data_IF_841707086305
#
_entry.id   IF_841707086305
#
_cell.length_a   1.000
_cell.length_b   1.000
_cell.length_c   1.000
_cell.angle_alpha   90.00
_cell.angle_beta   90.00
_cell.angle_gamma   90.00
#
_symmetry.space_group_name_H-M   'P 1'
#
loop_
_entity.id
_entity.type
_entity.pdbx_description
1 polymer ?
#
# COMPACT_ATOMS: atom_id res chain seq x y z
N UNK A 1 0.36 -5.08 12.56
CA UNK A 1 -0.41 -4.18 12.82
C UNK A 1 -0.08 -2.82 11.98
N UNK A 2 -0.77 -2.05 11.21
CA UNK A 2 -0.51 -0.77 10.79
C UNK A 2 -0.64 0.25 11.23
N UNK A 3 0.96 0.67 10.92
CA UNK A 3 1.58 1.81 12.00
C UNK A 3 1.48 3.24 10.75
N UNK A 4 0.51 3.66 10.94
CA UNK A 4 0.13 5.28 10.41
C UNK A 4 1.38 6.32 10.92
N UNK A 5 2.25 6.39 11.89
CA UNK A 5 3.04 7.13 12.30
C UNK A 5 4.40 6.87 11.83
N UNK A 6 4.64 5.60 10.70
CA UNK A 6 5.41 5.82 9.55
C UNK A 6 5.98 6.66 9.01
N UNK A 7 5.29 7.70 8.45
CA UNK A 7 5.79 8.64 7.82
C UNK A 7 6.55 9.59 8.21
N UNK A 8 7.32 9.30 9.40
CA UNK A 8 8.63 10.16 9.74
C UNK A 8 9.71 9.29 9.14
N UNK A 9 9.92 8.18 8.87
CA UNK A 9 10.93 7.38 8.45
C UNK A 9 10.65 7.27 6.95
N UNK A 10 9.50 6.96 6.12
CA UNK A 10 9.37 7.37 4.94
C UNK A 10 9.49 9.14 4.25
N UNK A 11 9.51 10.09 5.19
CA UNK A 11 10.59 11.41 5.10
C UNK A 11 11.97 11.31 4.93
N UNK A 12 12.82 10.15 5.74
CA UNK A 12 14.02 10.12 6.09
C UNK A 12 14.50 9.33 4.65
N UNK A 13 13.64 8.07 4.23
CA UNK A 13 14.32 7.66 3.28
C UNK A 13 13.58 7.88 2.04
N UNK A 14 12.73 8.80 1.70
CA UNK A 14 12.46 9.04 0.86
C UNK A 14 12.32 8.23 -0.85
N UNK A 15 12.16 6.63 -0.58
CA UNK A 15 12.18 5.84 -2.00
C UNK A 15 10.69 5.84 -2.72
N UNK A 16 10.93 6.43 -3.78
CA UNK A 16 9.96 6.33 -4.74
C UNK A 16 9.70 8.32 -4.66
N UNK A 17 10.08 9.21 -3.61
CA UNK A 17 10.15 10.41 -3.94
C UNK A 17 11.54 10.84 -3.93
N UNK A 18 11.91 10.98 -4.64
CA UNK A 18 13.42 11.35 -5.77
C UNK A 18 14.35 11.28 -4.40
N UNK A 19 14.13 10.49 -3.38
CA UNK A 19 15.40 9.70 -2.48
C UNK A 19 16.26 8.82 -3.49
N UNK A 20 17.84 8.98 -3.48
CA UNK A 20 18.32 8.06 -3.77
C UNK A 20 19.63 7.81 -3.30
N UNK A 21 19.66 7.79 -1.68
CA UNK A 21 20.42 7.91 -1.00
C UNK A 21 20.04 6.94 0.41
N UNK A 22 20.84 6.03 1.12
CA UNK A 22 20.53 5.12 2.04
C UNK A 22 20.97 6.15 3.17
N UNK A 23 20.07 6.76 4.08
CA UNK A 23 19.94 7.43 5.32
C UNK A 23 21.12 7.18 6.30
N UNK A 24 21.53 8.06 6.70
CA UNK A 24 22.40 7.86 8.17
C UNK A 24 21.91 7.41 9.39
N UNK A 25 22.64 6.32 10.19
CA UNK A 25 21.77 5.32 10.80
C UNK A 25 21.43 6.39 12.31
N UNK A 26 22.11 7.34 12.36
CA UNK A 26 21.82 8.59 13.64
C UNK A 26 20.23 8.89 13.09
N UNK A 27 19.91 9.51 11.37
CA UNK A 27 18.62 9.94 11.31
C UNK A 27 17.60 8.95 11.78
N UNK A 28 17.67 7.78 10.93
CA UNK A 28 16.93 6.76 11.07
C UNK A 28 16.14 6.68 12.41
N UNK A 29 17.06 6.26 13.71
CA UNK A 29 16.84 5.91 15.03
C UNK A 29 16.42 7.73 15.41
N UNK A 30 16.78 8.50 15.34
CA UNK A 30 16.08 9.49 15.79
C UNK A 30 14.35 9.74 15.10
N UNK A 31 14.38 9.51 13.75
CA UNK A 31 12.81 9.22 12.93
C UNK A 31 12.02 7.73 13.30
N UNK A 32 12.78 6.88 14.11
CA UNK A 32 11.94 5.45 14.76
C UNK A 32 11.26 6.02 16.12
N UNK A 33 12.45 6.58 17.23
CA UNK A 33 11.46 7.25 18.28
C UNK A 33 10.51 7.91 18.00
N UNK A 34 9.98 8.34 17.02
CA UNK A 34 8.65 9.19 16.74
C UNK A 34 7.33 8.14 16.02
N UNK A 35 8.18 6.90 16.08
CA UNK A 35 7.18 5.92 15.33
C UNK A 35 6.24 5.39 16.25
N UNK A 36 5.02 5.68 16.81
CA UNK A 36 4.41 5.20 17.58
C UNK A 36 2.56 5.99 17.55
N UNK A 37 2.02 5.01 17.24
CA UNK A 37 0.46 5.25 16.98
C UNK A 37 -0.45 5.52 18.07
N UNK A 38 -0.22 5.11 19.19
CA UNK A 38 -0.74 5.00 20.33
C UNK A 38 -1.10 6.43 20.72
N UNK A 39 0.20 7.17 20.33
CA UNK A 39 -0.09 8.79 20.66
C UNK A 39 -1.05 9.67 19.51
N UNK A 40 -1.90 8.66 18.77
CA UNK A 40 -3.04 9.63 17.71
C UNK A 40 -4.05 9.86 18.56
N UNK A 41 -4.58 10.89 18.76
CA UNK A 41 -6.29 10.98 19.29
C UNK A 41 -6.75 11.32 18.18
N UNK A 42 -8.28 10.81 18.36
CA UNK A 42 -8.93 10.93 17.43
C UNK A 42 -10.30 11.74 17.99
N UNK A 43 -10.91 12.55 17.60
CA UNK A 43 -12.12 13.48 17.74
C UNK A 43 -13.26 13.51 16.95
N UNK A 44 -14.21 12.93 17.14
CA UNK A 44 -15.60 13.19 16.17
C UNK A 44 -16.61 14.04 16.90
N UNK A 45 -16.72 15.56 16.42
CA UNK A 45 -17.86 16.37 16.28
C UNK A 45 -18.57 17.40 15.70
N UNK A 46 -20.04 17.23 15.65
CA UNK A 46 -20.47 17.78 14.80
C UNK A 46 -19.95 17.41 13.40
N UNK A 47 -20.27 15.97 13.04
CA UNK A 47 -19.48 15.17 11.66
C UNK A 47 -18.28 16.38 11.41
N UNK A 48 -17.36 16.61 11.91
CA UNK A 48 -15.89 17.30 11.84
C UNK A 48 -15.19 16.04 12.50
N UNK A 49 -14.36 15.44 12.06
CA UNK A 49 -13.04 14.40 12.74
C UNK A 49 -12.06 15.13 12.53
N UNK A 50 -11.67 15.31 13.95
CA UNK A 50 -9.64 16.30 14.13
C UNK A 50 -9.55 14.68 14.60
N UNK A 51 -8.03 14.97 13.96
CA UNK A 51 -7.10 14.06 14.43
C UNK A 51 -5.71 15.06 15.41
N UNK A 52 -5.08 14.45 16.21
CA UNK A 52 -3.94 15.30 17.18
C UNK A 52 -2.86 13.66 16.90
N UNK A 53 -2.14 14.60 16.16
CA UNK A 53 -0.57 13.25 16.51
C UNK A 53 0.56 13.97 17.66
N UNK A 54 1.26 12.93 18.05
CA UNK A 54 2.73 13.84 18.91
C UNK A 54 3.62 14.70 17.81
N UNK A 55 4.47 15.09 18.96
CA UNK A 55 5.50 16.16 18.71
C UNK A 55 6.03 15.64 17.44
N UNK A 56 6.02 16.02 16.04
CA UNK A 56 6.97 15.17 15.11
C UNK A 56 7.00 14.44 14.64
N UNK A 57 5.59 13.65 15.09
CA UNK A 57 5.32 12.35 14.31
C UNK A 57 5.03 13.15 12.85
N UNK A 58 4.63 12.02 11.62
CA UNK A 58 4.06 12.31 10.40
C UNK A 58 3.01 11.28 9.99
N UNK A 59 2.13 11.17 9.37
CA UNK A 59 1.25 10.00 8.96
C UNK A 59 1.57 9.75 7.48
N UNK A 60 1.49 8.60 7.55
CA UNK A 60 1.12 7.68 6.19
C UNK A 60 0.40 7.03 6.07
N UNK A 61 -0.61 6.85 4.82
CA UNK A 61 -1.45 5.95 4.87
C UNK A 61 -0.84 5.15 3.39
N UNK A 62 0.27 5.16 2.99
CA UNK A 62 -0.04 4.70 1.53
C UNK A 62 -0.25 3.06 1.51
N UNK A 63 0.22 2.52 2.55
CA UNK A 63 -0.32 0.68 2.71
C UNK A 63 -1.86 0.85 2.64
N UNK A 64 -2.73 1.62 2.84
CA UNK A 64 -4.17 1.28 2.91
C UNK A 64 -5.13 2.39 1.75
N UNK A 65 -4.07 3.31 1.31
CA UNK A 65 -4.71 4.37 0.71
C UNK A 65 -5.14 4.10 -0.63
N UNK A 66 -4.39 3.48 -1.45
CA UNK A 66 -4.81 3.19 -2.70
C UNK A 66 -5.71 1.91 -2.92
N UNK A 67 -6.13 1.12 -1.85
CA UNK A 67 -7.19 0.39 -2.06
C UNK A 67 -8.77 0.88 -1.27
N UNK A 68 -8.31 2.22 -0.35
CA UNK A 68 -9.50 2.82 0.18
C UNK A 68 -10.17 3.87 -0.67
N UNK A 69 -9.05 4.67 -1.51
CA UNK A 69 -9.71 5.18 -3.07
C UNK A 69 -10.34 4.36 -3.92
N UNK A 70 -9.56 3.48 -4.31
CA UNK A 70 -10.34 2.18 -4.89
C UNK A 70 -12.15 2.21 -4.57
N UNK A 71 -12.09 1.57 -3.58
CA UNK A 71 -13.36 1.03 -3.06
C UNK A 71 -14.44 2.51 -3.03
N UNK A 72 -13.85 3.93 -2.51
CA UNK A 72 -14.66 4.91 -2.60
C UNK A 72 -15.16 5.18 -3.77
N UNK A 73 -14.18 5.53 -4.92
CA UNK A 73 -14.76 5.83 -6.54
C UNK A 73 -15.31 4.83 -6.61
N UNK A 74 -15.24 3.22 -6.90
CA UNK A 74 -16.30 2.44 -7.58
C UNK A 74 -17.72 2.70 -6.97
N UNK A 75 -17.99 3.16 -5.12
CA UNK A 75 -19.28 3.66 -4.32
C UNK A 75 -19.66 4.59 -4.89
N UNK A 76 -19.04 5.72 -5.49
CA UNK A 76 -19.46 7.14 -5.80
C UNK A 76 -19.56 6.74 -7.56
N UNK A 77 -18.94 6.09 -8.41
CA UNK A 77 -19.56 5.84 -9.41
C UNK A 77 -20.55 5.11 -9.36
N UNK A 78 -20.90 3.95 -8.56
CA UNK A 78 -22.55 3.32 -8.35
C UNK A 78 -23.27 4.10 -8.17
N UNK A 79 -23.03 4.77 -7.60
CA UNK A 79 -24.41 6.06 -7.17
C UNK A 79 -24.77 6.99 -8.15
N UNK A 80 -23.62 6.95 -8.98
CA UNK A 80 -24.20 7.96 -10.16
C UNK A 80 -24.47 7.10 -11.68
N UNK A 81 -24.87 5.62 -11.39
CA UNK A 81 -25.35 4.77 -12.31
C UNK A 81 -24.14 4.45 -13.20
N UNK A 82 -22.99 4.18 -12.69
CA UNK A 82 -22.31 2.83 -13.43
C UNK A 82 -22.29 1.50 -13.30
N UNK A 83 -22.45 0.80 -14.28
CA UNK A 83 -22.89 -0.39 -13.72
C UNK A 83 -21.54 -1.60 -14.41
N UNK A 84 -20.80 -1.08 -14.58
CA UNK A 84 -19.50 -1.91 -15.29
C UNK A 84 -17.80 -1.25 -15.61
N UNK A 85 -17.34 -1.47 -13.90
CA UNK A 85 -15.96 0.07 -14.04
C UNK A 85 -14.84 -1.35 -13.27
N UNK A 86 -13.50 -0.92 -14.33
CA UNK A 86 -12.52 -1.26 -13.57
C UNK A 86 -11.65 -0.10 -14.08
N UNK A 87 -11.09 -0.08 -12.01
CA UNK A 87 -10.31 1.07 -11.91
C UNK A 87 -8.38 0.82 -11.62
N UNK A 88 -7.65 1.24 -12.32
CA UNK A 88 -6.19 0.65 -12.25
C UNK A 88 -5.45 1.65 -11.07
N UNK A 89 -5.62 1.85 -10.39
CA UNK A 89 -4.39 2.56 -9.51
C UNK A 89 -3.19 2.36 -9.35
N UNK A 90 -2.43 1.99 -10.47
CA UNK A 90 -0.95 1.91 -10.42
C UNK A 90 -0.66 0.12 -9.81
N UNK A 91 -1.44 -0.53 -10.55
CA UNK A 91 -1.80 -2.37 -10.16
C UNK A 91 -2.48 -2.66 -8.77
N UNK A 92 -3.01 -1.69 -7.97
CA UNK A 92 -4.50 -1.70 -7.09
C UNK A 92 -5.67 -1.63 -8.01
N UNK A 93 -6.14 -2.75 -8.36
CA UNK A 93 -6.94 -2.77 -9.08
C UNK A 93 -8.66 -2.26 -8.20
N UNK A 94 -9.75 -2.01 -8.68
CA UNK A 94 -11.14 -2.19 -7.78
C UNK A 94 -12.04 -2.03 -8.88
N UNK A 95 -12.80 -3.13 -8.87
CA UNK A 95 -14.10 -3.55 -9.97
C UNK A 95 -14.99 -3.37 -9.33
N UNK A 96 -16.47 -3.02 -10.41
CA UNK A 96 -17.92 -2.54 -10.27
C UNK A 96 -18.20 -3.52 -11.17
N UNK A 97 -19.43 -4.35 -10.67
CA UNK A 97 -19.72 -5.29 -11.91
C UNK A 97 -19.12 -6.20 -12.57
N UNK A 98 -19.24 -6.72 -13.90
CA UNK A 98 -18.73 -8.00 -14.52
C UNK A 98 -18.49 -7.00 -15.84
N UNK A 99 -17.49 -7.40 -16.21
CA UNK A 99 -17.25 -6.81 -17.93
C UNK A 99 -18.01 -6.87 -18.54
N UNK A 100 -18.07 -5.85 -19.78
CA UNK A 100 -19.29 -5.18 -20.76
C UNK A 100 -19.56 -6.27 -21.52
N UNK A 101 -18.67 -7.55 -21.32
CA UNK A 101 -19.33 -9.06 -22.06
C UNK A 101 -20.22 -9.76 -21.44
N UNK A 102 -20.48 -9.27 -19.68
CA UNK A 102 -21.22 -10.30 -18.93
C UNK A 102 -20.56 -11.21 -18.13
N UNK A 103 -18.93 -11.13 -18.40
CA UNK A 103 -18.20 -12.09 -17.82
C UNK A 103 -17.56 -11.16 -16.75
N UNK A 104 -17.13 -11.93 -15.24
CA UNK A 104 -16.22 -11.89 -14.42
C UNK A 104 -14.98 -10.75 -15.25
N UNK A 105 -14.43 -9.88 -14.69
CA UNK A 105 -13.09 -8.73 -15.07
C UNK A 105 -11.52 -9.68 -15.16
N UNK A 106 -11.19 -9.85 -16.14
CA UNK A 106 -9.76 -10.80 -15.90
C UNK A 106 -8.60 -9.78 -15.58
N UNK A 107 -8.03 -10.03 -14.59
CA UNK A 107 -7.39 -9.35 -13.97
C UNK A 107 -5.81 -9.99 -13.99
N UNK A 108 -4.84 -9.52 -14.55
CA UNK A 108 -3.31 -9.76 -14.35
C UNK A 108 -2.94 -9.25 -13.26
N UNK A 109 -1.67 -10.49 -13.29
CA UNK A 109 -1.07 -10.56 -11.64
C UNK A 109 0.45 -10.35 -12.52
N UNK A 110 0.91 -9.43 -12.60
CA UNK A 110 2.48 -9.33 -12.70
C UNK A 110 3.51 -10.12 -12.42
N UNK A 111 4.34 -10.51 -13.18
CA UNK A 111 5.37 -11.27 -12.68
C UNK A 111 6.56 -10.07 -12.04
N UNK A 112 6.96 -10.86 -10.64
CA UNK A 112 7.69 -9.58 -10.08
C UNK A 112 9.39 -9.86 -10.29
N UNK A 113 9.35 -10.44 -11.07
CA UNK A 113 10.95 -11.07 -11.86
C UNK A 113 11.15 -10.66 -13.00
N UNK A 114 10.03 -9.64 -13.76
CA UNK A 114 10.22 -9.64 -15.37
C UNK A 114 9.29 -8.07 -15.18
N UNK A 115 9.96 -7.59 -16.85
CA UNK A 115 9.07 -6.43 -16.74
C UNK A 115 7.79 -5.90 -17.31
N UNK A 116 7.34 -4.66 -16.81
CA UNK A 116 5.61 -4.59 -16.61
C UNK A 116 5.18 -5.36 -17.79
N UNK A 117 3.96 -5.55 -17.60
CA UNK A 117 3.26 -6.23 -18.72
C UNK A 117 2.95 -7.83 -19.08
N UNK A 118 4.33 -8.69 -18.15
CA UNK A 118 4.63 -9.73 -18.20
C UNK A 118 3.87 -10.66 -17.16
N UNK A 119 2.47 -11.34 -17.76
CA UNK A 119 1.64 -11.77 -16.53
C UNK A 119 2.24 -13.43 -15.88
N UNK A 120 2.07 -12.94 -14.67
CA UNK A 120 2.14 -14.54 -13.91
C UNK A 120 1.05 -15.45 -13.96
N UNK A 121 -0.35 -14.80 -13.21
CA UNK A 121 -1.53 -15.61 -13.50
C UNK A 121 -2.64 -14.67 -13.80
N UNK A 122 -3.81 -14.58 -13.91
CA UNK A 122 -4.56 -13.94 -14.23
C UNK A 122 -6.18 -14.69 -13.13
N UNK A 123 -6.55 -13.75 -12.45
CA UNK A 123 -7.74 -13.52 -11.21
C UNK A 123 -8.81 -13.15 -12.22
N UNK A 124 -9.90 -13.95 -11.64
CA UNK A 124 -11.30 -13.41 -12.50
C UNK A 124 -12.31 -12.96 -11.62
N UNK A 125 -12.57 -11.82 -11.03
CA UNK A 125 -13.22 -11.18 -10.20
C UNK A 125 -14.24 -10.23 -10.16
N UNK A 126 -15.21 -9.72 -10.01
CA UNK A 126 -16.33 -8.88 -9.55
C UNK A 126 -16.72 -8.23 -8.73
N UNK A 127 -16.75 -6.98 -8.48
CA UNK A 127 -17.23 -6.51 -7.21
C UNK A 127 -16.38 -6.39 -6.22
N UNK A 128 -14.90 -6.45 -6.92
CA UNK A 128 -13.83 -6.67 -5.51
C UNK A 128 -12.67 -6.10 -6.09
N UNK A 129 -11.82 -5.51 -5.36
CA UNK A 129 -10.20 -5.10 -5.54
C UNK A 129 -9.92 -6.35 -5.47
N UNK A 130 -8.55 -6.33 -6.45
CA UNK A 130 -7.34 -6.81 -6.47
C UNK A 130 -6.21 -6.61 -6.43
N UNK A 131 -5.44 -6.28 -4.87
CA UNK A 131 -4.44 -5.75 -5.26
C UNK A 131 -3.07 -6.39 -4.58
N UNK A 132 -1.91 -5.92 -5.26
CA UNK A 132 -0.89 -6.65 -4.92
C UNK A 132 0.06 -5.40 -5.06
N UNK A 133 1.00 -5.91 -3.27
CA UNK A 133 2.26 -5.44 -2.69
C UNK A 133 3.23 -6.16 -2.90
N UNK A 134 4.69 -5.11 -3.56
CA UNK A 134 5.85 -6.18 -4.19
C UNK A 134 7.50 -5.41 -3.91
N UNK A 135 8.38 -5.92 -3.97
CA UNK A 135 9.19 -4.93 -3.37
C UNK A 135 9.70 -4.81 -5.00
N UNK A 136 9.33 -4.75 -6.39
CA UNK A 136 10.03 -4.08 -7.21
C UNK A 136 9.29 -3.44 -7.75
N UNK A 137 8.15 -2.57 -6.74
CA UNK A 137 7.87 -1.45 -7.17
C UNK A 137 8.77 0.00 -6.92
N UNK A 138 9.23 0.07 -6.08
CA UNK A 138 10.31 1.31 -5.62
C UNK A 138 11.19 0.65 -4.47
N UNK A 139 12.05 1.32 -5.21
CA UNK A 139 13.82 0.45 -4.07
C UNK A 139 15.15 1.56 -4.73
N UNK A 140 15.45 1.82 -4.00
CA UNK A 140 17.13 2.09 -3.72
C UNK A 140 18.27 1.44 -3.84
N UNK A 141 18.66 1.52 -5.08
CA UNK A 141 20.59 0.17 -4.95
C UNK A 141 21.09 0.93 -4.76
N UNK A 142 22.38 0.23 -3.73
CA UNK A 142 23.17 0.98 -3.20
C UNK A 142 24.05 0.02 -2.53
N UNK A 143 25.53 -0.27 -3.43
CA UNK A 143 26.50 -1.16 -2.90
C UNK A 143 25.83 -2.72 -3.30
N UNK A 144 25.18 -2.95 -4.09
CA UNK A 144 24.85 -4.17 -4.36
C UNK A 144 23.57 -4.29 -3.39
N UNK A 145 23.34 -4.11 -2.91
CA UNK A 145 22.29 -4.11 -2.02
C UNK A 145 21.08 -3.43 -2.44
N UNK A 146 19.71 -3.97 -2.20
CA UNK A 146 18.28 -3.08 -2.73
C UNK A 146 17.67 -2.92 -1.80
N UNK A 147 17.30 -1.68 -1.38
CA UNK A 147 16.06 -0.89 -0.43
C UNK A 147 14.40 -0.73 -0.80
N UNK A 148 13.61 -1.74 -0.06
CA UNK A 148 12.25 -1.75 -0.76
C UNK A 148 11.96 -0.39 0.58
N UNK A 149 10.69 0.09 -0.66
CA UNK A 149 9.60 1.59 0.37
C UNK A 149 9.24 0.41 1.15
N UNK A 150 9.16 -0.65 1.71
CA UNK A 150 8.01 -0.64 2.66
C UNK A 150 9.00 -0.80 3.91
N UNK A 151 9.10 -0.24 5.27
CA UNK A 151 9.56 -0.07 6.39
C UNK A 151 9.06 -0.48 7.66
N UNK A 152 9.85 -1.31 8.05
CA UNK A 152 9.46 -1.70 9.52
C UNK A 152 9.62 -0.81 10.58
N UNK A 153 8.23 -0.73 11.29
CA UNK A 153 7.93 0.69 12.79
C UNK A 153 8.93 -0.25 13.42
N UNK A 154 9.77 -1.36 13.45
CA UNK A 154 10.29 -1.53 14.82
C UNK A 154 12.24 -1.38 14.72
N UNK A 155 12.35 -1.54 13.48
CA UNK A 155 13.81 -1.64 12.58
C UNK A 155 14.23 0.10 12.32
N UNK A 156 13.08 0.69 11.81
CA UNK A 156 13.40 2.10 10.78
C UNK A 156 13.90 1.19 9.44
N UNK A 157 13.95 -0.24 8.95
CA UNK A 157 14.83 -0.13 8.02
C UNK A 157 13.95 -1.16 6.76
N UNK A 158 13.95 -0.80 5.60
CA UNK A 158 13.38 -1.94 4.38
C UNK A 158 13.57 -2.51 5.11
N UNK A 159 12.15 -3.62 4.74
CA UNK A 159 11.21 -5.22 5.44
C UNK A 159 12.72 -6.28 4.92
N UNK A 160 12.76 -6.92 5.36
CA UNK A 160 13.58 -8.50 4.97
C UNK A 160 12.22 -9.24 4.69
N UNK A 161 12.38 -9.66 3.45
CA UNK A 161 11.57 -10.44 3.19
C UNK A 161 11.70 -11.19 2.19
N UNK A 162 11.59 -12.90 2.26
CA UNK A 162 11.73 -13.66 1.02
C UNK A 162 10.56 -13.78 0.19
N UNK A 163 9.56 -12.97 0.39
CA UNK A 163 8.18 -12.76 -0.65
C UNK A 163 8.76 -12.19 -1.76
N UNK A 164 8.74 -12.12 -3.10
CA UNK A 164 8.79 -11.14 -3.95
C UNK A 164 7.42 -10.22 -4.23
N UNK A 165 6.24 -10.78 -4.42
CA UNK A 165 4.74 -10.17 -3.87
C UNK A 165 4.45 -11.08 -3.19
N UNK A 166 3.43 -10.03 -2.75
CA UNK A 166 1.53 -10.64 -2.59
C UNK A 166 0.05 -10.14 -3.46
N UNK A 167 -0.52 -10.51 -3.41
CA UNK A 167 -1.44 -10.22 -4.08
C UNK A 167 -3.00 -10.75 -3.34
N UNK A 168 -3.79 -9.85 -2.86
CA UNK A 168 -5.00 -10.28 -2.30
C UNK A 168 -6.47 -9.94 -2.75
N UNK A 169 -7.51 -10.59 -3.01
CA UNK A 169 -8.72 -10.10 -3.59
C UNK A 169 -9.55 -10.15 -2.57
N UNK A 170 -10.71 -8.80 -2.37
CA UNK A 170 -10.89 -8.74 -1.13
C UNK A 170 -12.35 -7.79 -1.58
N UNK A 171 -13.29 -7.82 -1.13
CA UNK A 171 -14.59 -6.40 -1.52
C UNK A 171 -14.42 -5.25 -0.60
N UNK A 172 -13.94 -4.76 0.24
CA UNK A 172 -12.51 -3.94 1.14
C UNK A 172 -11.43 -3.99 0.32
N UNK A 173 -11.18 -2.61 -0.59
CA UNK A 173 -10.01 -2.27 -1.09
C UNK A 173 -9.25 -2.00 0.28
N UNK A 174 -9.52 -1.12 1.25
CA UNK A 174 -8.43 -0.86 2.40
C UNK A 174 -7.97 -2.43 3.33
N UNK A 175 -8.86 -3.25 3.21
CA UNK A 175 -8.35 -4.12 4.17
C UNK A 175 -7.84 -5.10 3.42
N UNK A 176 -7.97 -5.04 1.75
CA UNK A 176 -6.71 -6.24 1.14
C UNK A 176 -5.52 -5.37 0.85
N UNK A 177 -5.42 -4.07 0.61
CA UNK A 177 -4.20 -2.74 0.34
C UNK A 177 -3.29 -3.60 2.28
N UNK A 178 -3.99 -3.02 3.24
CA UNK A 178 -3.60 -3.33 4.39
C UNK A 178 -2.72 -4.74 4.85
N UNK A 179 -3.20 -5.83 4.14
CA UNK A 179 -3.01 -7.12 4.62
C UNK A 179 -2.05 -7.56 3.46
N UNK A 180 -2.07 -6.96 2.29
CA UNK A 180 -1.34 -7.57 1.24
C UNK A 180 0.27 -6.87 1.86
N UNK A 181 0.10 -5.32 2.47
CA UNK A 181 1.64 -4.80 2.78
C UNK A 181 1.87 -5.39 3.98
N UNK A 182 1.30 -6.16 5.16
CA UNK A 182 1.50 -7.23 6.06
C UNK A 182 2.15 -8.45 5.75
N UNK A 183 0.92 -9.14 5.13
CA UNK A 183 1.58 -10.57 4.89
C UNK A 183 3.47 -10.35 3.86
N UNK A 184 2.87 -9.21 3.16
CA UNK A 184 4.15 -8.96 2.67
C UNK A 184 5.90 -8.72 3.72
N UNK A 185 5.26 -8.05 4.46
CA UNK A 185 6.38 -7.50 6.00
C UNK A 185 6.93 -8.78 6.67
N UNK A 186 5.81 -9.86 6.53
CA UNK A 186 6.05 -10.54 7.55
C UNK A 186 6.99 -12.06 6.83
N UNK A 187 7.04 -12.32 5.63
CA UNK A 187 7.42 -13.34 5.04
C UNK A 187 6.67 -14.56 5.80
N UNK A 188 7.45 -15.50 5.09
CA UNK A 188 6.50 -16.73 4.71
C UNK A 188 6.48 -17.72 6.20
N UNK A 189 7.85 -17.44 7.07
CA UNK A 189 7.95 -18.11 8.21
C UNK A 189 7.04 -17.97 9.36
#
# INVERSE_FOLDING_TARGET
AFEPTIGTLVNVWKIGFGGNQVPERRDIEAALEKVDYTKIETKRENNVCRMRIGKGQSIDLGAIAKGWIGTALTQDLKAAGATNVLLDLGGNVALLGKSPAGRPWNVGIQRPDKERGQIFAVVKAFDESVITSGAYERKIEKDGKSYGHILSPETGMPVATDIASVTIVDKDGARADGWCTALFAMGVE
#
